data_IF_891083214335
#
_entry.id   IF_891083214335
#
_cell.length_a   1.000
_cell.length_b   1.000
_cell.length_c   1.000
_cell.angle_alpha   90.00
_cell.angle_beta   90.00
_cell.angle_gamma   90.00
#
_symmetry.space_group_name_H-M   'P 1'
#
loop_
_entity.id
_entity.type
_entity.pdbx_description
1 polymer ?
#
# COMPACT_ATOMS: atom_id res chain seq x y z
N UNK A 1 18.37 13.70 -4.80
CA UNK A 1 18.35 12.82 -5.55
C UNK A 1 17.98 13.30 -6.65
N UNK A 2 17.50 14.50 -7.72
CA UNK A 2 16.63 14.31 -9.04
C UNK A 2 18.77 14.68 -9.78
N UNK A 3 19.67 15.38 -9.30
CA UNK A 3 21.05 15.64 -9.70
C UNK A 3 21.87 13.94 -9.76
N UNK A 4 21.94 13.42 -8.70
CA UNK A 4 22.23 12.33 -8.66
C UNK A 4 21.53 11.58 -10.31
N UNK A 5 20.41 11.64 -10.29
CA UNK A 5 19.87 10.67 -11.13
C UNK A 5 19.97 10.82 -12.94
N UNK A 6 20.77 12.45 -12.59
CA UNK A 6 21.28 13.27 -13.72
C UNK A 6 22.78 12.59 -14.08
N UNK A 7 23.13 12.48 -13.10
CA UNK A 7 24.50 11.57 -12.83
C UNK A 7 24.68 10.12 -13.10
N UNK A 8 23.94 9.56 -12.90
CA UNK A 8 23.65 7.95 -13.51
C UNK A 8 23.14 8.08 -15.09
N UNK A 9 22.51 9.00 -15.18
CA UNK A 9 22.37 8.91 -16.70
C UNK A 9 23.82 9.72 -17.26
N UNK A 10 24.73 10.44 -17.22
CA UNK A 10 25.88 10.32 -17.88
C UNK A 10 26.92 9.77 -17.67
N UNK A 11 26.95 8.83 -16.85
CA UNK A 11 28.10 7.93 -16.86
C UNK A 11 27.70 6.63 -17.20
N UNK A 12 26.39 6.49 -17.81
CA UNK A 12 25.71 5.29 -18.42
C UNK A 12 25.56 4.23 -17.50
N UNK A 13 25.12 4.38 -16.37
CA UNK A 13 25.49 3.68 -15.33
C UNK A 13 23.98 3.65 -14.42
N UNK A 14 22.54 3.18 -15.15
CA UNK A 14 21.05 3.90 -14.62
C UNK A 14 20.78 2.82 -14.14
N UNK A 15 19.93 3.29 -13.16
CA UNK A 15 18.99 2.44 -11.90
C UNK A 15 18.12 1.48 -12.96
N UNK A 16 18.52 -0.02 -12.91
CA UNK A 16 17.60 -0.73 -13.70
C UNK A 16 16.52 -1.55 -12.98
N UNK A 17 15.51 -1.34 -13.48
CA UNK A 17 13.66 -1.46 -12.98
C UNK A 17 13.31 -2.99 -13.69
N UNK A 18 12.78 -4.08 -12.53
CA UNK A 18 11.77 -5.16 -13.12
C UNK A 18 10.38 -4.37 -12.84
N UNK A 19 9.45 -4.47 -13.91
CA UNK A 19 8.05 -4.02 -13.20
C UNK A 19 7.49 -5.48 -13.24
N UNK A 20 6.73 -5.85 -12.04
CA UNK A 20 5.24 -6.79 -12.17
C UNK A 20 4.55 -6.74 -12.34
N UNK A 21 3.64 -6.56 -12.85
CA UNK A 21 2.19 -5.80 -13.03
C UNK A 21 2.39 -4.80 -14.11
N UNK A 22 1.69 -4.97 -15.42
CA UNK A 22 1.52 -3.46 -16.59
C UNK A 22 0.11 -3.80 -16.42
N UNK A 23 -0.74 -3.63 -15.81
CA UNK A 23 -1.84 -3.07 -15.04
C UNK A 23 -1.95 -1.38 -15.57
N UNK A 24 -3.24 -0.83 -14.91
CA UNK A 24 -3.66 0.45 -14.89
C UNK A 24 -2.19 1.24 -14.38
N UNK A 25 -1.49 1.20 -13.19
CA UNK A 25 -0.42 1.91 -12.49
C UNK A 25 0.76 1.38 -13.05
N UNK A 26 0.81 -0.05 -13.62
CA UNK A 26 2.03 -0.62 -14.02
C UNK A 26 2.38 0.00 -15.39
N UNK A 27 1.55 0.13 -16.32
CA UNK A 27 1.54 1.02 -17.31
C UNK A 27 2.09 2.67 -17.29
N UNK A 28 1.45 3.27 -16.52
CA UNK A 28 2.50 4.29 -15.79
C UNK A 28 3.19 4.60 -15.34
N UNK A 29 3.73 3.55 -14.35
CA UNK A 29 5.10 3.63 -13.65
C UNK A 29 5.57 3.10 -14.64
N UNK A 30 5.90 2.43 -16.17
CA UNK A 30 6.97 1.86 -17.23
C UNK A 30 6.89 3.41 -17.78
N UNK A 31 6.07 3.66 -18.41
CA UNK A 31 5.51 4.96 -18.67
C UNK A 31 6.76 5.97 -17.63
N UNK A 32 6.73 6.39 -16.62
CA UNK A 32 7.58 7.50 -15.76
C UNK A 32 9.15 7.05 -15.61
N UNK A 33 9.27 5.51 -15.77
CA UNK A 33 10.78 5.33 -15.83
C UNK A 33 11.31 5.79 -17.09
N UNK A 34 11.05 5.85 -18.35
CA UNK A 34 11.25 6.08 -19.71
C UNK A 34 11.56 7.61 -19.56
N UNK A 35 10.92 8.42 -18.57
CA UNK A 35 11.28 10.07 -18.72
C UNK A 35 11.79 10.19 -17.90
N UNK A 36 12.31 9.10 -16.43
CA UNK A 36 13.35 9.79 -15.07
C UNK A 36 14.90 9.81 -15.61
N UNK A 37 15.37 10.78 -15.91
CA UNK A 37 16.85 10.02 -15.94
C UNK A 37 17.66 9.73 -14.79
N UNK A 38 18.54 8.46 -15.52
CA UNK A 38 19.09 7.69 -14.68
C UNK A 38 18.62 6.35 -14.34
N UNK A 39 17.36 6.01 -14.71
CA UNK A 39 16.43 4.98 -14.75
C UNK A 39 16.53 4.10 -15.87
N UNK A 40 16.10 3.02 -16.02
CA UNK A 40 15.91 2.23 -17.13
C UNK A 40 14.94 0.78 -16.91
N UNK A 41 13.80 0.87 -17.73
CA UNK A 41 12.96 -0.38 -17.91
C UNK A 41 13.41 -1.32 -18.23
N UNK A 42 14.00 -2.71 -17.56
CA UNK A 42 14.65 -3.87 -17.98
C UNK A 42 14.05 -4.84 -18.77
N UNK A 43 12.97 -4.97 -17.74
CA UNK A 43 12.23 -6.36 -17.60
C UNK A 43 10.69 -5.99 -17.19
N UNK A 44 9.75 -6.13 -18.14
CA UNK A 44 8.01 -6.20 -17.39
C UNK A 44 7.93 -7.83 -17.89
N UNK A 45 6.70 -7.92 -16.55
CA UNK A 45 6.13 -9.03 -16.19
C UNK A 45 4.71 -8.85 -16.17
N UNK A 46 4.00 -9.49 -17.06
CA UNK A 46 2.21 -9.42 -16.90
C UNK A 46 1.36 -11.00 -17.48
N UNK A 47 0.91 -11.47 -16.84
CA UNK A 47 0.13 -12.76 -17.40
C UNK A 47 -0.87 -12.52 -18.48
N UNK A 48 -1.01 -11.57 -18.99
CA UNK A 48 -1.06 -10.71 -20.37
C UNK A 48 0.01 -10.10 -20.91
N UNK A 49 0.40 -10.90 -22.08
CA UNK A 49 1.71 -10.79 -22.27
C UNK A 49 1.38 -9.42 -23.52
N UNK A 50 0.36 -9.16 -24.34
CA UNK A 50 0.25 -7.68 -24.66
C UNK A 50 0.39 -6.03 -24.02
N UNK A 51 -0.63 -6.86 -22.25
CA UNK A 51 0.08 -5.82 -21.46
C UNK A 51 1.41 -5.57 -20.77
N UNK A 52 2.32 -6.05 -21.11
CA UNK A 52 3.37 -6.34 -20.71
C UNK A 52 4.56 -5.55 -21.71
N UNK A 53 3.65 -5.67 -23.11
CA UNK A 53 4.30 -4.99 -24.10
C UNK A 53 4.00 -4.22 -24.52
N UNK A 54 2.60 -3.38 -24.01
CA UNK A 54 2.46 -2.16 -23.97
C UNK A 54 3.37 -1.24 -23.07
N UNK A 55 3.25 -1.80 -21.92
CA UNK A 55 4.09 -1.25 -20.94
C UNK A 55 5.52 -0.86 -20.98
N UNK A 56 6.10 -1.89 -21.99
CA UNK A 56 7.66 -1.55 -22.58
C UNK A 56 7.78 -0.70 -23.84
N UNK A 57 6.72 -0.39 -24.75
CA UNK A 57 6.17 0.66 -25.33
C UNK A 57 6.05 1.37 -24.90
N UNK A 58 5.47 1.67 -23.73
CA UNK A 58 5.44 3.01 -23.20
C UNK A 58 6.24 3.92 -22.37
N UNK A 59 7.73 2.46 -21.97
CA UNK A 59 9.16 3.22 -21.73
C UNK A 59 9.42 3.86 -22.54
N UNK A 60 9.46 3.07 -23.85
CA UNK A 60 10.04 4.37 -24.79
C UNK A 60 11.15 3.32 -25.88
N UNK A 61 11.34 2.08 -24.94
CA UNK A 61 12.68 1.06 -25.43
C UNK A 61 12.00 0.35 -26.33
N UNK A 62 13.04 -0.70 -27.36
CA UNK A 62 12.14 -1.66 -28.19
C UNK A 62 12.38 -3.15 -27.13
N UNK A 63 11.80 -3.91 -27.02
CA UNK A 63 11.34 -5.03 -26.52
C UNK A 63 11.52 -6.24 -27.26
N UNK A 64 11.49 -7.21 -26.21
CA UNK A 64 11.67 -8.46 -27.03
C UNK A 64 11.29 -9.86 -25.84
N UNK A 65 10.77 -10.32 -26.45
CA UNK A 65 10.10 -11.77 -25.37
C UNK A 65 10.72 -12.03 -25.18
N UNK A 66 10.49 -12.60 -23.73
CA UNK A 66 12.04 -13.94 -22.41
C UNK A 66 11.01 -14.53 -22.32
N UNK A 67 11.57 -15.74 -22.57
CA UNK A 67 10.52 -17.51 -21.90
C UNK A 67 11.52 -17.98 -21.50
N UNK A 68 11.38 -18.90 -20.60
CA UNK A 68 12.05 -20.37 -20.62
C UNK A 68 12.41 -21.42 -21.61
N UNK A 69 13.17 -22.11 -21.46
CA UNK A 69 14.29 -22.50 -23.00
C UNK A 69 14.38 -21.77 -24.16
N UNK A 70 13.81 -20.40 -24.14
CA UNK A 70 14.26 -19.74 -25.32
C UNK A 70 15.79 -19.17 -25.15
N UNK A 71 16.38 -18.68 -26.35
CA UNK A 71 17.28 -17.90 -26.57
C UNK A 71 17.49 -16.83 -25.73
N UNK A 72 18.44 -16.53 -24.95
CA UNK A 72 18.30 -14.99 -23.66
C UNK A 72 18.09 -13.78 -24.93
N UNK A 73 17.05 -12.60 -24.71
CA UNK A 73 17.41 -11.27 -25.75
C UNK A 73 18.34 -10.81 -25.59
N UNK A 74 18.62 -9.67 -26.29
CA UNK A 74 19.80 -8.76 -25.98
C UNK A 74 19.23 -7.88 -25.09
N UNK A 75 20.60 -7.66 -24.49
CA UNK A 75 20.89 -6.64 -23.24
C UNK A 75 20.63 -5.22 -23.53
N UNK A 76 20.32 -4.59 -25.23
CA UNK A 76 19.23 -3.63 -25.08
C UNK A 76 18.48 -3.63 -25.47
N UNK A 77 17.12 -4.84 -24.72
CA UNK A 77 16.11 -4.56 -24.91
C UNK A 77 15.48 -4.72 -23.61
N UNK A 78 14.27 -4.79 -23.89
CA UNK A 78 13.22 -4.69 -22.37
C UNK A 78 12.62 -6.13 -22.78
N UNK A 79 13.13 -7.16 -21.68
CA UNK A 79 12.49 -8.37 -21.62
C UNK A 79 11.00 -8.17 -21.01
N UNK A 80 10.23 -9.13 -21.88
CA UNK A 80 8.95 -8.87 -21.91
C UNK A 80 8.46 -10.45 -21.80
N UNK A 81 7.57 -10.41 -20.44
CA UNK A 81 7.16 -12.20 -19.87
C UNK A 81 6.05 -12.36 -19.51
N UNK A 82 5.25 -13.82 -19.26
CA UNK A 82 4.37 -14.24 -18.62
C UNK A 82 4.92 -14.36 -17.18
N UNK A 83 6.06 -14.88 -16.88
CA UNK A 83 6.43 -15.76 -15.82
C UNK A 83 7.70 -14.80 -15.09
N UNK A 84 7.29 -14.01 -13.86
CA UNK A 84 8.28 -13.16 -13.10
C UNK A 84 9.44 -14.13 -12.65
N UNK A 85 9.15 -15.54 -12.06
CA UNK A 85 9.88 -16.19 -11.76
C UNK A 85 11.03 -16.19 -12.75
N UNK A 86 11.05 -16.31 -13.98
CA UNK A 86 11.74 -16.53 -14.94
C UNK A 86 12.80 -15.86 -14.60
N UNK A 87 12.42 -14.59 -14.97
CA UNK A 87 13.60 -13.04 -14.82
C UNK A 87 14.09 -12.95 -13.16
N UNK A 88 13.47 -13.83 -12.13
CA UNK A 88 14.90 -13.91 -11.16
C UNK A 88 15.34 -15.14 -10.87
N UNK A 89 15.68 -16.32 -11.77
CA UNK A 89 16.28 -17.42 -11.89
C UNK A 89 17.26 -16.34 -12.91
N UNK A 90 18.76 -16.64 -12.27
CA UNK A 90 20.17 -16.16 -12.47
C UNK A 90 20.25 -16.65 -14.30
N UNK A 91 19.29 -15.71 -15.03
CA UNK A 91 19.43 -15.62 -16.42
C UNK A 91 20.19 -14.47 -17.01
N UNK A 92 21.31 -14.07 -16.57
CA UNK A 92 21.54 -12.74 -16.33
C UNK A 92 20.93 -11.67 -16.87
N UNK A 93 19.86 -11.40 -16.16
CA UNK A 93 19.00 -10.14 -16.34
C UNK A 93 19.53 -9.00 -15.53
N UNK A 94 20.30 -8.24 -15.77
CA UNK A 94 20.77 -7.29 -15.00
C UNK A 94 19.95 -6.47 -13.73
N UNK A 95 19.99 -6.14 -13.01
CA UNK A 95 18.53 -5.49 -12.33
C UNK A 95 19.39 -5.30 -10.90
N UNK A 96 18.51 -3.66 -10.40
CA UNK A 96 18.79 -3.07 -9.16
C UNK A 96 17.46 -3.29 -8.04
N UNK A 97 15.94 -3.26 -8.55
CA UNK A 97 15.11 -3.19 -7.95
C UNK A 97 13.73 -3.55 -8.84
N UNK A 98 13.39 -4.10 -8.46
CA UNK A 98 11.42 -4.58 -8.40
C UNK A 98 11.02 -3.79 -7.83
N UNK A 99 9.58 -3.08 -9.02
CA UNK A 99 8.48 -2.97 -8.57
C UNK A 99 6.95 -3.64 -8.90
N UNK A 100 6.67 -3.75 -7.60
CA UNK A 100 5.64 -5.05 -7.56
C UNK A 100 4.17 -4.41 -7.57
N UNK A 101 3.44 -4.37 -8.79
CA UNK A 101 2.24 -3.86 -9.33
C UNK A 101 0.98 -4.37 -9.53
N UNK A 102 1.22 -5.78 -9.30
CA UNK A 102 0.11 -6.61 -9.59
C UNK A 102 -1.22 -6.59 -8.36
N UNK A 103 -2.21 -7.00 -8.64
CA UNK A 103 -3.65 -7.08 -7.43
C UNK A 103 -3.42 -8.38 -7.00
N UNK A 104 -2.47 -9.19 -6.90
CA UNK A 104 -2.33 -10.35 -6.03
C UNK A 104 -1.72 -10.11 -4.88
N UNK A 105 -2.05 -11.00 -3.59
CA UNK A 105 -1.57 -10.91 -2.41
C UNK A 105 -0.57 -12.21 -2.48
N UNK A 106 -1.07 -13.20 -2.32
CA UNK A 106 -0.10 -14.80 -2.64
C UNK A 106 1.23 -14.45 -3.29
N UNK A 107 0.78 -14.74 -4.59
CA UNK A 107 1.71 -15.01 -5.56
C UNK A 107 2.26 -13.55 -5.40
N UNK A 108 2.16 -12.34 -5.28
CA UNK A 108 3.16 -11.25 -5.24
C UNK A 108 4.02 -11.18 -4.46
N UNK A 109 3.87 -11.92 -3.29
CA UNK A 109 4.43 -12.45 -2.20
C UNK A 109 5.47 -13.24 -2.55
N UNK A 110 5.41 -14.38 -2.81
CA UNK A 110 6.26 -15.34 -4.20
C UNK A 110 7.21 -14.48 -4.41
N UNK A 111 7.16 -13.39 -5.58
CA UNK A 111 7.59 -12.72 -6.50
C UNK A 111 8.41 -12.00 -6.17
N UNK A 112 7.96 -11.18 -4.67
CA UNK A 112 8.93 -10.25 -3.71
C UNK A 112 9.77 -11.52 -3.16
N UNK A 113 9.46 -12.32 -2.59
CA UNK A 113 10.84 -12.94 -1.63
C UNK A 113 11.85 -13.46 -2.84
N UNK A 114 11.21 -13.99 -3.87
CA UNK A 114 12.02 -14.27 -4.90
C UNK A 114 12.97 -13.54 -5.44
N UNK A 115 12.82 -12.18 -5.52
CA UNK A 115 13.37 -10.99 -5.64
C UNK A 115 14.33 -10.55 -4.40
N UNK A 116 14.42 -11.33 -3.54
CA UNK A 116 14.89 -10.45 -2.24
C UNK A 116 16.15 -11.60 -2.53
N UNK A 117 15.97 -12.84 -2.74
CA UNK A 117 17.07 -13.89 -2.74
C UNK A 117 18.01 -13.85 -3.77
N UNK A 118 17.84 -12.94 -4.75
CA UNK A 118 18.12 -12.33 -6.52
C UNK A 118 18.87 -10.48 -5.67
N UNK A 119 18.81 -10.43 -4.35
CA UNK A 119 19.50 -9.13 -4.14
C UNK A 119 18.77 -8.11 -4.63
N UNK A 120 17.52 -7.84 -5.38
CA UNK A 120 17.00 -6.40 -5.61
C UNK A 120 16.19 -5.72 -4.93
N UNK A 121 16.39 -4.70 -4.37
CA UNK A 121 15.31 -4.00 -3.63
C UNK A 121 13.65 -4.19 -4.59
N UNK A 122 12.71 -3.68 -3.27
CA UNK A 122 11.78 -3.68 -3.38
C UNK A 122 10.75 -2.27 -3.41
N UNK A 123 10.07 -2.13 -4.46
CA UNK A 123 9.00 -1.18 -3.90
C UNK A 123 7.37 -1.45 -4.46
N UNK A 124 6.53 -1.17 -3.33
CA UNK A 124 5.90 -1.97 -3.11
C UNK A 124 4.25 -0.98 -3.56
N UNK A 125 3.73 -1.03 -5.19
CA UNK A 125 2.76 -0.40 -5.31
C UNK A 125 1.32 -0.97 -5.04
N UNK A 126 1.71 -2.52 -4.81
CA UNK A 126 0.69 -3.03 -3.98
C UNK A 126 0.42 -2.68 -2.80
N UNK A 127 -0.40 -1.89 -1.89
CA UNK A 127 0.03 -1.87 -0.80
C UNK A 127 -0.78 -2.99 0.38
N UNK A 128 -1.43 -4.20 -0.27
CA UNK A 128 -1.99 -5.24 0.50
C UNK A 128 -0.84 -6.28 0.35
N UNK A 129 -0.32 -6.25 -0.16
CA UNK A 129 1.42 -7.21 -0.04
C UNK A 129 2.47 -6.93 1.49
N UNK A 130 2.31 -5.14 1.23
CA UNK A 130 2.90 -4.28 2.41
C UNK A 130 2.05 -4.86 3.79
N UNK A 131 0.36 -4.50 4.23
CA UNK A 131 -0.14 -4.73 4.81
C UNK A 131 -0.21 -6.13 5.84
N UNK A 132 -0.23 -6.91 4.46
CA UNK A 132 -0.13 -8.71 4.83
C UNK A 132 1.18 -9.10 5.16
N UNK A 133 2.28 -8.82 4.78
CA UNK A 133 3.65 -9.36 4.27
C UNK A 133 4.53 -8.61 4.80
N UNK A 134 4.58 -7.04 4.90
CA UNK A 134 5.43 -5.91 5.30
C UNK A 134 6.89 -6.40 6.10
N UNK A 135 6.28 -6.72 7.54
CA UNK A 135 7.06 -7.78 8.45
C UNK A 135 8.30 -8.12 8.29
N UNK A 136 7.99 -9.24 7.26
CA UNK A 136 8.54 -10.31 7.14
C UNK A 136 9.51 -9.81 6.01
N UNK A 137 8.84 -9.70 4.91
CA UNK A 137 9.28 -8.87 3.47
C UNK A 137 10.40 -7.51 3.98
N UNK A 138 10.31 -7.08 4.82
CA UNK A 138 11.61 -6.40 5.39
C UNK A 138 12.64 -6.66 6.34
N UNK A 139 12.07 -7.50 7.03
CA UNK A 139 13.46 -8.41 7.84
C UNK A 139 14.09 -9.31 6.58
N UNK A 140 13.60 -9.78 5.81
CA UNK A 140 14.47 -11.16 5.19
C UNK A 140 15.35 -9.99 4.22
N UNK A 141 14.97 -8.58 3.70
CA UNK A 141 15.40 -7.70 2.85
C UNK A 141 16.59 -7.34 3.82
N UNK A 142 16.39 -6.80 5.24
CA UNK A 142 17.45 -6.16 6.03
C UNK A 142 18.55 -7.19 6.36
N UNK A 143 18.40 -8.64 6.32
CA UNK A 143 19.26 -9.36 6.21
C UNK A 143 20.18 -9.28 4.95
N UNK A 144 20.07 -8.51 4.23
CA UNK A 144 20.77 -8.50 2.76
C UNK A 144 21.09 -7.57 2.43
N UNK A 145 20.75 -6.55 3.04
CA UNK A 145 21.52 -4.88 2.72
C UNK A 145 20.53 -4.61 1.99
N UNK A 146 19.33 -5.11 1.95
CA UNK A 146 18.35 -4.71 0.91
C UNK A 146 17.27 -3.62 1.42
N UNK A 147 16.65 -2.54 1.06
CA UNK A 147 15.30 -1.77 1.39
C UNK A 147 14.10 -2.89 0.27
N UNK A 148 13.14 -2.73 1.43
CA UNK A 148 11.66 -3.07 0.76
C UNK A 148 11.26 -1.68 1.38
N UNK A 149 10.16 -1.05 0.58
CA UNK A 149 9.27 -0.02 0.67
C UNK A 149 8.11 0.17 -0.41
N UNK A 150 6.92 0.82 0.65
CA UNK A 150 5.74 1.15 0.02
C UNK A 150 6.26 2.39 -1.47
N UNK A 151 5.23 2.68 -1.88
CA UNK A 151 5.33 3.47 -3.10
C UNK A 151 5.35 4.96 -2.49
N UNK A 152 5.85 5.75 -3.32
CA UNK A 152 5.85 7.39 -2.31
C UNK A 152 4.48 8.49 -2.95
N UNK A 153 3.73 7.85 -3.77
CA UNK A 153 2.91 8.78 -4.60
C UNK A 153 1.61 8.38 -4.24
N UNK A 154 1.21 6.66 -3.48
CA UNK A 154 -0.01 6.63 -3.12
C UNK A 154 -0.05 7.11 -1.62
N UNK A 155 -1.54 7.49 -1.14
CA UNK A 155 -1.50 8.59 0.04
C UNK A 155 -1.11 7.84 1.41
N UNK A 156 -0.36 7.32 1.25
CA UNK A 156 0.51 6.43 2.48
C UNK A 156 1.44 6.89 2.51
N UNK A 157 2.28 6.32 1.18
CA UNK A 157 3.98 7.54 0.92
C UNK A 157 3.78 8.75 1.08
N UNK A 158 2.51 9.38 0.74
CA UNK A 158 2.62 10.76 0.81
C UNK A 158 2.45 11.13 2.61
N UNK A 159 2.24 10.82 3.02
CA UNK A 159 1.91 10.83 4.77
C UNK A 159 3.05 10.31 5.18
N UNK A 160 3.45 9.43 4.71
CA UNK A 160 5.24 8.99 5.66
C UNK A 160 6.18 9.68 5.65
N UNK A 161 5.93 10.96 4.14
CA UNK A 161 6.74 12.26 3.90
C UNK A 161 6.29 13.33 4.82
N UNK A 162 5.22 13.34 4.79
CA UNK A 162 4.39 14.45 5.28
C UNK A 162 5.21 14.23 6.86
N UNK A 163 4.58 13.15 7.66
CA UNK A 163 5.06 12.56 9.04
C UNK A 163 6.39 13.20 9.38
N UNK A 164 7.63 12.49 8.46
CA UNK A 164 9.14 12.82 8.62
C UNK A 164 9.41 13.99 8.65
N UNK A 165 8.67 14.77 7.61
CA UNK A 165 9.26 16.60 7.99
C UNK A 165 8.39 17.15 8.38
N UNK A 166 7.11 16.81 9.32
CA UNK A 166 6.79 18.08 10.31
C UNK A 166 7.21 17.18 11.50
N UNK A 167 7.62 16.01 11.71
CA UNK A 167 8.44 15.50 13.14
C UNK A 167 9.82 16.65 13.15
N UNK A 168 10.37 16.84 11.68
CA UNK A 168 11.86 16.98 11.57
C UNK A 168 11.33 19.17 12.17
N UNK A 169 10.16 19.20 12.24
CA UNK A 169 9.89 20.97 12.06
C UNK A 169 9.51 20.66 13.76
N UNK A 170 9.66 19.52 14.70
CA UNK A 170 9.45 19.59 16.17
C UNK A 170 8.20 19.28 16.59
N UNK A 171 7.04 19.15 15.77
CA UNK A 171 5.33 18.60 15.91
C UNK A 171 5.38 17.54 16.71
N UNK A 172 4.38 17.11 17.21
CA UNK A 172 4.06 15.90 17.76
C UNK A 172 2.91 15.44 16.88
N UNK A 173 2.60 14.29 16.48
CA UNK A 173 1.98 13.96 15.47
C UNK A 173 0.80 13.57 16.41
N UNK A 174 -0.85 14.13 16.23
CA UNK A 174 -1.50 13.87 16.81
C UNK A 174 -2.87 12.73 15.58
N UNK A 175 -2.76 13.19 14.74
CA UNK A 175 -3.60 12.53 13.23
C UNK A 175 -2.57 12.56 12.10
N UNK A 176 -2.57 11.39 11.52
CA UNK A 176 -2.14 11.21 9.80
C UNK A 176 -3.78 10.87 9.14
N UNK A 177 -4.22 11.83 8.62
CA UNK A 177 -5.69 11.14 7.44
C UNK A 177 -5.85 11.61 6.23
N UNK A 178 -6.64 10.84 5.63
CA UNK A 178 -6.84 10.39 4.11
C UNK A 178 -7.98 11.64 3.63
N UNK A 179 -7.96 11.97 2.53
CA UNK A 179 -9.59 12.77 2.03
C UNK A 179 -10.27 11.71 1.14
N UNK A 180 -11.13 11.58 1.82
CA UNK A 180 -11.80 10.38 0.95
C UNK A 180 -12.90 11.09 0.11
N UNK A 181 -13.40 11.15 -1.00
CA UNK A 181 -14.41 11.84 -1.99
C UNK A 181 -15.81 11.34 -1.57
N UNK A 182 -15.64 9.76 -1.32
CA UNK A 182 -17.14 8.92 -1.26
C UNK A 182 -16.98 7.29 -0.72
N UNK A 183 -17.66 6.69 0.21
CA UNK A 183 -17.75 5.82 0.72
C UNK A 183 -19.00 5.07 0.51
N UNK A 184 -19.20 3.85 0.33
CA UNK A 184 -20.51 2.93 0.45
C UNK A 184 -20.05 1.62 0.93
N UNK A 185 -19.97 1.56 2.25
CA UNK A 185 -19.86 0.49 2.43
C UNK A 185 -20.04 -1.23 1.59
N UNK A 186 -21.46 -0.89 0.95
CA UNK A 186 -22.06 -2.17 0.53
C UNK A 186 -22.00 -2.40 -0.85
N UNK A 187 -21.41 -1.68 -1.42
CA UNK A 187 -21.04 -1.49 -3.01
C UNK A 187 -20.70 -3.24 -3.28
N UNK A 188 -21.13 -3.19 -4.44
CA UNK A 188 -20.96 -4.52 -5.16
C UNK A 188 -20.12 -4.55 -6.49
N UNK A 189 -18.83 -5.42 -6.65
CA UNK A 189 -18.27 -5.23 -8.26
C UNK A 189 -19.24 -5.12 -9.53
N UNK A 190 -20.07 -6.34 -9.35
CA UNK A 190 -20.97 -5.63 -9.83
C UNK A 190 -21.56 -4.99 -9.81
N UNK A 191 -22.17 -3.90 -9.42
CA UNK A 191 -22.69 -2.80 -9.18
C UNK A 191 -21.77 -1.43 -9.81
N UNK A 192 -20.73 -1.86 -9.84
CA UNK A 192 -19.77 -0.67 -10.35
C UNK A 192 -18.93 -1.14 -11.20
N UNK A 193 -19.32 -2.04 -12.31
CA UNK A 193 -19.05 -2.35 -13.77
C UNK A 193 -18.69 -0.75 -14.62
N UNK A 194 -20.04 -0.14 -14.71
CA UNK A 194 -19.86 0.55 -15.43
C UNK A 194 -19.04 2.16 -15.13
N UNK A 195 -18.77 2.38 -13.47
CA UNK A 195 -17.91 3.26 -13.05
C UNK A 195 -16.30 2.54 -13.01
N UNK A 196 -16.16 1.50 -12.96
CA UNK A 196 -14.81 1.03 -13.34
C UNK A 196 -14.00 1.12 -14.87
N UNK A 197 -15.70 0.63 -15.42
CA UNK A 197 -14.96 0.71 -16.70
C UNK A 197 -14.34 2.57 -17.65
N UNK A 198 -14.98 3.32 -16.91
CA UNK A 198 -15.02 4.77 -17.18
C UNK A 198 -13.46 5.17 -16.54
N UNK A 199 -13.15 4.37 -15.32
CA UNK A 199 -11.74 4.96 -14.62
C UNK A 199 -11.13 3.74 -15.43
N UNK A 200 -11.12 2.69 -16.09
CA UNK A 200 -10.10 2.15 -16.89
C UNK A 200 -9.28 1.23 -15.34
N UNK A 201 -10.45 0.89 -14.57
CA UNK A 201 -9.88 0.04 -13.19
C UNK A 201 -10.72 -1.59 -13.44
N UNK A 202 -10.19 -2.32 -12.63
CA UNK A 202 -10.69 -3.56 -12.54
C UNK A 202 -11.89 -3.50 -11.09
N UNK A 203 -12.91 -3.87 -11.58
CA UNK A 203 -14.69 -3.87 -10.74
C UNK A 203 -14.17 -4.36 -9.34
N UNK A 204 -13.25 -5.14 -9.37
CA UNK A 204 -12.92 -5.83 -7.99
C UNK A 204 -12.16 -4.54 -7.05
N UNK A 205 -10.99 -4.51 -7.44
CA UNK A 205 -10.67 -2.94 -7.11
C UNK A 205 -11.00 -1.84 -6.82
N UNK A 206 -11.96 -1.64 -7.99
CA UNK A 206 -12.90 -0.41 -7.94
C UNK A 206 -13.94 -0.25 -6.78
N UNK A 207 -14.47 -1.59 -6.43
CA UNK A 207 -15.12 -1.87 -5.46
C UNK A 207 -14.57 -1.52 -3.63
N UNK A 208 -13.20 -2.36 -3.28
CA UNK A 208 -12.24 -1.75 -2.94
C UNK A 208 -11.97 -0.26 -2.17
N UNK A 209 -12.03 0.80 -3.38
CA UNK A 209 -11.92 1.79 -3.31
C UNK A 209 -13.20 2.34 -2.68
N UNK A 210 -14.39 1.92 -2.98
CA UNK A 210 -15.90 2.27 -2.73
C UNK A 210 -16.33 2.02 -1.53
N UNK A 211 -16.23 0.31 -0.97
CA UNK A 211 -16.39 0.25 0.15
C UNK A 211 -15.32 0.56 1.51
N UNK A 212 -14.65 0.95 1.50
CA UNK A 212 -13.51 1.36 2.59
C UNK A 212 -12.32 0.57 2.70
N UNK A 213 -12.51 -0.52 2.22
CA UNK A 213 -11.20 -1.43 2.66
C UNK A 213 -9.92 -0.78 2.23
N UNK A 214 -9.56 -0.25 1.20
CA UNK A 214 -8.65 0.15 0.65
C UNK A 214 -7.87 1.63 1.67
N UNK A 215 -9.08 2.08 1.72
CA UNK A 215 -8.98 3.13 2.51
C UNK A 215 -8.26 2.33 3.97
N UNK A 216 -8.89 1.93 4.65
CA UNK A 216 -8.32 1.08 5.42
C UNK A 216 -6.74 0.51 5.56
N UNK A 217 -6.92 -0.14 4.49
CA UNK A 217 -5.18 -0.78 4.25
C UNK A 217 -4.25 0.76 4.24
N UNK A 218 -4.25 1.35 3.63
CA UNK A 218 -3.54 2.84 3.18
C UNK A 218 -3.10 3.18 4.88
N UNK A 219 -4.42 3.53 5.65
CA UNK A 219 -4.23 3.98 6.93
C UNK A 219 -3.42 3.01 7.84
N UNK A 220 -3.65 1.67 7.77
CA UNK A 220 -2.82 0.53 8.66
C UNK A 220 -1.59 0.73 8.15
N UNK A 221 -1.54 1.28 7.24
CA UNK A 221 0.46 0.66 6.92
C UNK A 221 1.10 2.40 7.66
N UNK A 222 0.36 3.23 8.28
CA UNK A 222 0.92 4.41 8.37
C UNK A 222 0.83 4.47 9.88
N UNK A 223 -0.35 3.50 10.14
CA UNK A 223 -0.42 3.05 11.97
C UNK A 223 0.89 2.40 12.18
N UNK A 224 0.93 1.19 11.48
CA UNK A 224 2.08 0.10 11.68
C UNK A 224 3.86 1.25 11.14
N UNK A 225 3.80 2.06 10.45
CA UNK A 225 5.01 2.95 9.77
C UNK A 225 5.65 3.48 11.35
N UNK A 226 4.42 4.25 11.98
CA UNK A 226 4.38 5.70 12.39
C UNK A 226 4.20 5.79 13.92
N UNK A 227 3.59 4.11 14.35
CA UNK A 227 2.73 4.00 16.12
C UNK A 227 1.63 4.70 16.07
N UNK A 228 0.60 4.92 15.08
CA UNK A 228 -0.30 5.81 14.93
C UNK A 228 -1.36 4.25 15.65
N UNK A 229 -2.25 4.74 15.86
CA UNK A 229 -3.40 3.71 15.44
C UNK A 229 -5.34 4.12 14.71
N UNK A 230 -6.08 2.98 14.81
CA UNK A 230 -7.44 4.11 14.58
C UNK A 230 -8.23 4.05 15.91
N UNK A 231 -8.60 5.20 16.25
CA UNK A 231 -9.66 5.62 17.57
C UNK A 231 -10.78 4.16 17.93
N UNK A 232 -10.92 4.28 17.25
CA UNK A 232 -12.47 3.16 16.97
C UNK A 232 -12.09 2.02 15.43
N UNK A 233 -12.74 0.77 15.30
CA UNK A 233 -12.75 0.58 14.37
C UNK A 233 -13.46 0.68 13.13
N UNK A 234 -12.68 1.04 11.56
CA UNK A 234 -13.05 1.54 10.73
C UNK A 234 -12.93 3.27 10.65
N UNK A 235 -12.05 3.77 11.74
CA UNK A 235 -11.57 5.32 12.24
C UNK A 235 -13.43 6.32 11.90
N UNK A 236 -13.42 7.19 12.59
CA UNK A 236 -14.42 8.14 13.15
C UNK A 236 -14.92 9.05 11.70
N UNK A 237 -14.33 9.04 10.95
CA UNK A 237 -14.74 9.51 9.26
C UNK A 237 -15.70 10.58 9.35
N UNK A 238 -15.78 11.26 9.91
CA UNK A 238 -16.64 12.89 9.35
C UNK A 238 -16.73 13.67 8.21
N UNK A 239 -17.95 13.60 7.88
CA UNK A 239 -18.04 14.23 6.85
C UNK A 239 -17.50 16.00 6.58
N UNK A 240 -16.88 16.49 5.99
CA UNK A 240 -16.28 17.26 5.67
C UNK A 240 -16.14 18.01 4.71
N UNK A 241 -16.68 19.61 4.20
CA UNK A 241 -16.65 20.42 3.02
C UNK A 241 -15.51 20.46 2.85
N UNK A 242 -14.68 20.81 3.57
CA UNK A 242 -13.34 21.42 3.32
C UNK A 242 -12.64 20.58 5.23
N UNK A 243 -11.92 20.95 4.44
CA UNK A 243 -10.10 20.02 5.13
C UNK A 243 -9.98 20.49 6.76
N UNK A 244 -10.29 22.24 6.43
CA UNK A 244 -9.86 22.79 7.67
C UNK A 244 -10.93 22.53 8.53
N UNK A 245 -12.11 21.68 8.40
CA UNK A 245 -13.16 21.11 9.46
C UNK A 245 -12.89 20.24 9.83
N UNK A 246 -11.40 19.56 9.96
CA UNK A 246 -10.86 18.81 10.85
C UNK A 246 -10.79 19.36 12.58
N UNK A 247 -11.05 20.27 12.90
CA UNK A 247 -10.63 21.11 14.02
C UNK A 247 -11.80 21.30 14.67
N UNK A 248 -13.19 21.23 13.38
CA UNK A 248 -14.64 20.92 14.23
C UNK A 248 -15.36 19.91 14.56
N UNK A 249 -14.92 18.32 14.00
CA UNK A 249 -15.29 17.46 13.98
C UNK A 249 -14.06 16.68 14.90
N UNK A 250 -13.54 16.54 14.73
CA UNK A 250 -12.39 15.96 15.97
C UNK A 250 -12.15 16.61 17.04
N UNK A 251 -12.04 15.70 17.93
CA UNK A 251 -11.62 16.16 19.65
C UNK A 251 -10.73 15.67 20.08
N UNK A 252 -9.19 16.29 19.30
CA UNK A 252 -8.11 15.76 19.58
C UNK A 252 -7.29 15.49 21.29
N UNK A 253 -8.43 16.36 21.93
CA UNK A 253 -7.66 16.11 23.86
C UNK A 253 -8.09 14.57 24.29
N UNK A 254 -8.63 14.16 23.47
CA UNK A 254 -9.45 12.69 23.26
C UNK A 254 -8.32 11.59 22.51
N UNK A 255 -7.71 11.89 22.28
CA UNK A 255 -6.26 11.09 21.52
C UNK A 255 -5.50 11.40 22.65
N UNK A 256 -5.06 12.06 23.69
CA UNK A 256 -3.92 12.57 24.94
C UNK A 256 -3.64 11.14 25.43
N UNK A 257 -4.82 9.91 25.60
CA UNK A 257 -4.39 8.64 26.15
C UNK A 257 -4.41 7.55 25.76
N UNK A 258 -4.47 7.19 24.46
CA UNK A 258 -4.56 6.05 23.81
C UNK A 258 -3.69 5.01 24.61
N UNK A 259 -4.19 3.92 24.19
CA UNK A 259 -3.60 2.60 24.67
C UNK A 259 -2.09 2.18 23.92
N UNK A 260 -1.58 1.53 24.74
CA UNK A 260 -0.33 0.56 23.88
C UNK A 260 0.99 1.97 24.20
N UNK A 261 0.64 3.24 24.79
CA UNK A 261 1.52 4.10 24.51
C UNK A 261 1.35 5.05 22.68
N UNK A 262 0.59 4.52 21.76
CA UNK A 262 0.18 5.31 20.44
C UNK A 262 0.35 6.79 20.84
N UNK A 263 1.28 7.25 19.33
CA UNK A 263 1.40 8.72 19.52
C UNK A 263 0.40 9.96 19.24
N UNK A 264 -0.81 9.27 18.60
CA UNK A 264 -1.42 9.67 17.60
C UNK A 264 -2.64 8.52 16.77
N UNK A 265 -3.68 8.81 16.16
CA UNK A 265 -4.15 8.56 15.71
C UNK A 265 -3.80 8.44 14.00
N UNK A 266 -4.46 7.39 13.01
CA UNK A 266 -4.78 7.38 11.83
C UNK A 266 -6.54 7.72 11.47
N UNK A 267 -7.19 8.49 10.59
CA UNK A 267 -8.21 8.81 10.32
C UNK A 267 -8.60 9.09 8.69
N UNK A 268 -9.66 9.65 8.55
CA UNK A 268 -10.02 10.22 7.76
C UNK A 268 -11.29 10.98 7.76
N UNK A 269 -11.46 12.02 6.33
CA UNK A 269 -12.62 13.02 6.19
C UNK A 269 -13.48 12.55 4.90
N UNK A 270 -14.86 12.58 4.86
CA UNK A 270 -15.47 12.25 3.56
C UNK A 270 -16.22 13.27 2.98
N UNK A 271 -15.95 14.12 1.69
CA UNK A 271 -16.55 14.77 1.21
C UNK A 271 -15.48 15.60 1.51
N UNK A 272 -14.52 16.06 1.38
CA UNK A 272 -13.89 17.65 1.30
C UNK A 272 -13.60 17.52 0.04
N UNK A 273 -13.07 18.73 -0.30
CA UNK A 273 -12.73 19.73 -1.65
C UNK A 273 -11.55 20.49 -1.43
N UNK A 274 -10.53 20.56 -1.70
CA UNK A 274 -9.99 19.39 -3.03
C UNK A 274 -9.86 18.36 -2.42
N UNK A 275 -10.65 17.20 -2.98
CA UNK A 275 -10.65 15.92 -3.07
C UNK A 275 -9.58 15.38 -3.49
N UNK A 276 -9.14 14.03 -2.44
CA UNK A 276 -8.14 12.84 -2.90
C UNK A 276 -7.07 13.52 -2.45
N UNK A 277 -6.74 14.44 -1.59
CA UNK A 277 -5.42 14.91 -0.86
C UNK A 277 -4.96 14.20 0.71
N UNK A 278 -3.92 14.81 1.11
CA UNK A 278 -4.05 13.84 2.58
C UNK A 278 -3.68 14.66 3.13
N UNK A 279 -3.97 14.56 4.56
CA UNK A 279 -3.40 15.53 5.66
C UNK A 279 -3.06 15.11 7.21
N UNK A 280 -2.26 16.04 7.58
CA UNK A 280 -1.80 15.16 8.75
C UNK A 280 -2.04 16.83 9.99
N UNK A 281 -2.38 16.24 11.26
CA UNK A 281 -2.29 17.50 12.59
C UNK A 281 -1.15 17.51 13.32
N UNK A 282 -0.36 18.28 13.52
CA UNK A 282 0.60 18.84 14.25
C UNK A 282 0.37 19.13 15.56
N UNK A 283 1.00 18.77 17.03
CA UNK A 283 0.67 19.62 17.91
C UNK A 283 1.72 20.24 18.77
N UNK A 284 1.61 21.53 18.88
CA UNK A 284 2.90 22.08 19.64
C UNK A 284 2.23 23.24 20.43
N UNK A 285 2.97 22.91 21.81
CA UNK A 285 2.29 24.38 22.92
C UNK A 285 3.55 24.76 23.50
N UNK A 286 4.63 25.58 22.47
CA UNK A 286 5.57 25.74 23.06
C UNK A 286 5.39 27.60 22.63
N UNK A 287 5.52 28.26 23.61
CA UNK A 287 5.00 29.81 22.97
C UNK A 287 5.63 30.74 22.27
N UNK A 288 6.87 30.30 22.28
CA UNK A 288 7.40 31.17 21.16
C UNK A 288 7.20 30.62 19.73
N UNK A 289 6.84 28.82 19.69
CA UNK A 289 6.45 28.59 18.57
C UNK A 289 5.13 29.09 18.01
N UNK A 290 4.45 29.17 19.28
CA UNK A 290 3.04 29.79 19.00
C UNK A 290 2.65 31.17 17.99
N UNK A 291 3.74 31.43 18.72
CA UNK A 291 3.88 32.75 18.17
C UNK A 291 4.10 33.16 16.45
N UNK A 292 5.41 32.32 16.22
CA UNK A 292 5.70 32.18 14.76
C UNK A 292 4.64 31.51 14.13
N UNK A 293 4.25 30.21 14.82
CA UNK A 293 2.70 29.73 13.88
C UNK A 293 1.51 30.39 13.49
N UNK A 294 1.20 31.13 14.71
CA UNK A 294 0.19 32.77 14.31
C UNK A 294 0.54 33.54 13.37
N UNK A 295 1.99 34.01 13.50
CA UNK A 295 2.32 35.34 12.37
C UNK A 295 2.35 34.40 10.38
N UNK A 296 2.84 32.76 10.76
CA UNK A 296 2.57 32.67 9.52
C UNK A 296 1.06 31.74 9.17
N UNK A 297 0.09 32.21 10.03
CA UNK A 297 -1.13 32.34 10.01
C UNK A 297 -1.58 30.44 9.43
N UNK A 298 -0.97 29.37 10.21
CA UNK A 298 -1.50 28.06 10.85
C UNK A 298 -2.53 28.56 12.27
N UNK A 299 -2.97 28.79 12.28
CA UNK A 299 -3.83 29.38 14.22
C UNK A 299 -3.31 29.71 15.00
N UNK A 300 -4.01 29.95 15.86
CA UNK A 300 -3.54 29.84 17.76
C UNK A 300 -2.89 28.44 18.17
N UNK A 301 -3.23 27.36 17.84
CA UNK A 301 -2.55 26.39 18.09
C UNK A 301 -3.45 25.76 19.33
N UNK A 302 -3.27 24.69 19.61
CA UNK A 302 -2.14 23.85 19.82
C UNK A 302 -2.00 23.04 18.80
N UNK A 303 -2.86 22.87 18.09
CA UNK A 303 -2.99 22.14 17.05
C UNK A 303 -3.38 23.14 15.63
N UNK A 304 -2.05 22.30 14.69
CA UNK A 304 -1.83 23.10 13.67
C UNK A 304 -2.24 22.00 12.54
N UNK A 305 -2.84 22.17 11.31
CA UNK A 305 -2.95 21.16 9.95
C UNK A 305 -2.01 21.81 8.47
N UNK A 306 -1.32 20.62 8.46
CA UNK A 306 -0.60 20.11 7.11
C UNK A 306 -1.68 19.80 6.46
N UNK A 307 -1.53 20.06 5.34
CA UNK A 307 -2.53 19.31 4.08
C UNK A 307 -1.61 19.23 2.34
N UNK A 308 -1.96 18.38 1.69
CA UNK A 308 -1.81 18.27 -0.07
C UNK A 308 -3.05 17.86 -0.31
N UNK A 309 -3.43 18.95 -1.15
CA UNK A 309 -4.22 18.33 -2.06
C UNK A 309 -4.30 17.79 -3.01
N UNK A 310 -3.69 16.77 -2.96
CA UNK A 310 -3.16 15.69 -4.14
C UNK A 310 -2.12 14.45 -3.58
N UNK A 311 -2.29 13.75 -4.87
CA UNK A 311 -1.43 12.73 -4.51
C UNK A 311 -1.15 12.02 -6.05
N UNK A 312 -0.05 11.31 -6.30
CA UNK A 312 0.37 11.21 -8.07
C UNK A 312 0.53 10.04 -8.69
N UNK A 313 0.46 8.89 -7.18
CA UNK A 313 0.43 7.69 -7.30
C UNK A 313 1.94 7.07 -8.36
N UNK A 314 1.83 6.29 -9.31
CA UNK A 314 2.80 6.31 -10.38
C UNK A 314 3.59 7.34 -10.98
N UNK A 315 3.46 8.15 -10.66
CA UNK A 315 3.94 9.50 -11.32
C UNK A 315 5.54 9.55 -9.51
N UNK A 316 5.17 9.21 -8.84
CA UNK A 316 6.28 9.79 -7.41
C UNK A 316 6.92 8.12 -7.02
N UNK A 317 6.68 6.93 -7.93
CA UNK A 317 7.28 5.62 -7.60
C UNK A 317 8.77 5.78 -8.04
N UNK A 318 9.07 6.58 -9.17
CA UNK A 318 10.73 6.45 -9.42
C UNK A 318 11.45 7.36 -8.01
N UNK A 319 10.63 8.32 -7.21
CA UNK A 319 11.17 9.02 -5.79
C UNK A 319 11.44 7.39 -4.90
N UNK A 320 10.34 6.82 -5.02
CA UNK A 320 10.83 5.50 -3.71
C UNK A 320 11.91 4.56 -4.59
N UNK A 321 11.71 4.14 -6.03
CA UNK A 321 13.12 3.59 -6.43
C UNK A 321 14.23 4.46 -6.36
N UNK A 322 14.29 5.90 -6.42
CA UNK A 322 15.82 6.42 -6.39
C UNK A 322 15.69 6.82 -4.85
N UNK A 323 14.94 6.46 -4.11
CA UNK A 323 15.52 6.52 -2.28
C UNK A 323 15.92 5.17 -1.85
N UNK A 324 15.30 4.32 -2.51
CA UNK A 324 15.82 2.95 -2.04
C UNK A 324 17.04 2.17 -2.34
N UNK A 325 17.55 2.72 -3.63
CA UNK A 325 18.58 2.43 -4.50
C UNK A 325 20.17 3.45 -4.00
N UNK A 326 19.33 4.37 -4.32
CA UNK A 326 20.82 6.08 -3.77
C UNK A 326 21.24 5.95 -2.18
N UNK A 327 19.72 5.36 -1.49
CA UNK A 327 19.89 6.62 -0.42
C UNK A 327 19.99 5.10 0.89
N UNK A 328 19.89 3.88 0.11
CA UNK A 328 19.42 2.45 1.35
C UNK A 328 18.47 2.78 2.01
N UNK A 329 16.86 4.12 1.62
CA UNK A 329 16.54 3.65 2.66
C UNK A 329 15.06 3.60 2.13
N UNK A 330 13.74 3.56 3.10
CA UNK A 330 12.39 3.19 2.80
C UNK A 330 11.49 4.56 2.48
N UNK A 331 10.64 4.43 1.87
CA UNK A 331 9.75 5.49 1.98
C UNK A 331 8.55 5.58 3.03
N UNK A 332 8.12 4.16 3.44
CA UNK A 332 7.56 3.51 4.73
C UNK A 332 8.06 2.41 4.84
N UNK A 333 7.74 2.28 6.14
CA UNK A 333 8.50 0.35 6.76
C UNK A 333 7.42 0.42 7.82
N UNK A 334 7.27 -0.94 7.98
CA UNK A 334 6.15 -1.09 9.31
C UNK A 334 6.80 -1.25 10.62
N UNK A 335 7.65 0.32 11.01
CA UNK A 335 8.49 0.17 12.18
C UNK A 335 8.09 -0.62 13.47
N UNK A 336 6.74 -0.31 13.55
CA UNK A 336 6.17 -0.92 15.19
C UNK A 336 5.48 -2.07 14.63
N UNK A 337 5.89 -2.80 13.86
CA UNK A 337 5.25 -4.39 13.35
C UNK A 337 3.73 -3.95 12.94
N UNK A 338 3.15 -4.83 13.84
CA UNK A 338 1.42 -4.94 13.45
C UNK A 338 0.54 -4.21 14.71
N UNK A 339 0.56 -2.88 14.69
CA UNK A 339 -0.34 -2.20 15.49
C UNK A 339 -1.72 -2.17 14.58
N UNK A 340 -1.56 -2.25 13.70
CA UNK A 340 -3.07 -2.25 12.83
C UNK A 340 -2.99 -2.74 11.65
N UNK A 341 -4.41 -3.47 12.03
CA UNK A 341 -4.75 -4.45 10.30
C UNK A 341 -6.09 -3.97 10.32
N UNK A 342 -6.58 -4.71 8.54
CA UNK A 342 -7.90 -4.36 8.06
C UNK A 342 -8.70 -5.56 8.32
N UNK A 343 -9.70 -5.62 8.87
CA UNK A 343 -10.39 -7.14 9.54
C UNK A 343 -11.46 -6.93 8.67
N UNK A 344 -12.18 -8.23 8.03
CA UNK A 344 -12.93 -8.47 7.65
C UNK A 344 -14.68 -8.65 8.36
N UNK A 345 -15.87 -8.15 7.77
CA UNK A 345 -17.03 -7.37 7.88
C UNK A 345 -17.81 -8.35 7.03
N UNK A 346 -18.86 -9.24 6.90
CA UNK A 346 -20.44 -9.13 6.50
C UNK A 346 -20.56 -8.18 5.86
N UNK A 347 -20.37 -8.09 4.75
CA UNK A 347 -20.92 -6.74 4.07
C UNK A 347 -22.76 -6.82 3.57
N UNK A 348 -23.15 -8.18 3.84
CA UNK A 348 -24.67 -8.72 3.35
C UNK A 348 -24.54 -9.94 4.30
N UNK A 349 -25.87 -10.57 4.41
CA UNK A 349 -26.35 -12.04 5.29
C UNK A 349 -25.68 -12.84 4.46
N UNK A 350 -25.22 -13.70 4.96
CA UNK A 350 -24.22 -14.41 4.25
C UNK A 350 -24.53 -15.98 5.05
N UNK A 351 -24.80 -17.33 4.33
CA UNK A 351 -25.29 -18.63 4.19
C UNK A 351 -23.97 -19.51 4.48
N UNK A 352 -24.18 -20.17 5.96
CA UNK A 352 -23.22 -21.64 5.61
C UNK A 352 -22.90 -21.98 4.58
N UNK A 353 -21.70 -22.55 3.72
CA UNK A 353 -20.97 -23.31 2.54
C UNK A 353 -21.14 -22.00 1.43
N UNK A 354 -21.47 -21.00 1.69
CA UNK A 354 -20.68 -19.99 0.28
C UNK A 354 -19.44 -19.83 0.53
N UNK A 355 -18.84 -19.65 -1.07
CA UNK A 355 -17.58 -20.06 -1.11
C UNK A 355 -17.19 -18.40 -1.23
N UNK A 356 -15.73 -17.69 -1.15
CA UNK A 356 -15.26 -16.66 -0.78
C UNK A 356 -14.46 -16.49 -2.03
N UNK A 357 -14.63 -16.07 -3.20
CA UNK A 357 -13.49 -15.79 -4.06
C UNK A 357 -12.47 -14.36 -4.00
N UNK A 358 -13.15 -13.72 -3.09
CA UNK A 358 -12.31 -12.08 -3.11
C UNK A 358 -12.90 -12.14 -1.58
N UNK A 359 -11.72 -11.97 -0.89
CA UNK A 359 -11.71 -10.88 0.59
C UNK A 359 -11.92 -9.49 0.21
N UNK A 360 -11.25 -9.13 -0.11
CA UNK A 360 -11.54 -7.53 -0.71
C UNK A 360 -11.78 -7.50 -1.99
N UNK A 361 -12.82 -6.06 -1.52
CA UNK A 361 -13.48 -5.82 -2.51
C UNK A 361 -14.60 -6.42 -3.28
N UNK A 362 -14.32 -7.78 -2.52
CA UNK A 362 -15.38 -8.82 -3.43
C UNK A 362 -17.06 -8.40 -3.08
N UNK A 363 -17.82 -9.61 -2.95
CA UNK A 363 -19.55 -9.29 -2.47
C UNK A 363 -19.63 -9.60 -1.30
N UNK A 364 -18.78 -10.42 -0.10
CA UNK A 364 -18.99 -11.02 0.71
C UNK A 364 -18.72 -10.27 1.93
N UNK A 365 -17.60 -9.23 1.74
CA UNK A 365 -16.72 -8.93 3.19
C UNK A 365 -16.79 -7.48 2.69
N UNK A 366 -16.70 -6.52 3.38
CA UNK A 366 -15.82 -4.95 3.81
C UNK A 366 -15.05 -5.00 4.92
N UNK A 367 -13.73 -4.08 4.38
CA UNK A 367 -12.70 -4.22 5.54
C UNK A 367 -12.74 -3.51 6.31
N UNK A 368 -12.81 -3.32 7.79
CA UNK A 368 -12.61 -2.05 8.83
C UNK A 368 -10.91 -2.15 9.23
N UNK A 369 -10.39 -0.92 9.43
CA UNK A 369 -9.46 -1.33 10.54
C UNK A 369 -9.09 -0.87 11.58
N UNK A 370 -8.34 -1.89 12.03
CA UNK A 370 -8.46 -1.90 13.92
C UNK A 370 -7.17 -1.86 14.40
N UNK A 371 -7.50 -2.36 15.84
CA UNK A 371 -6.20 -2.32 16.64
C UNK A 371 -5.79 -3.78 17.09
N UNK A 372 -4.70 -4.58 16.21
CA UNK A 372 -4.56 -5.38 16.04
C UNK A 372 -4.29 -6.26 17.57
N UNK A 373 -4.23 -5.69 18.55
CA UNK A 373 -4.27 -6.23 19.77
C UNK A 373 -6.09 -7.00 20.85
N UNK A 374 -6.55 -5.73 19.94
CA UNK A 374 -7.91 -6.14 20.31
C UNK A 374 -9.11 -6.92 18.90
N UNK A 375 -8.51 -7.17 17.80
CA UNK A 375 -8.56 -8.01 16.92
C UNK A 375 -8.41 -9.60 16.83
N UNK A 376 -7.07 -9.46 16.86
CA UNK A 376 -6.45 -10.85 17.10
C UNK A 376 -6.57 -11.35 18.43
N UNK A 377 -6.83 -11.09 19.40
CA UNK A 377 -7.81 -11.46 20.90
C UNK A 377 -8.73 -11.85 20.55
N UNK A 378 -9.83 -11.23 19.80
CA UNK A 378 -11.00 -11.95 19.28
C UNK A 378 -11.27 -12.44 18.12
N UNK A 379 -10.10 -12.86 17.54
CA UNK A 379 -9.96 -14.51 16.71
C UNK A 379 -10.65 -13.66 15.02
N UNK A 380 -10.25 -12.80 14.92
CA UNK A 380 -11.15 -11.87 13.72
C UNK A 380 -9.70 -11.97 12.87
N UNK A 381 -10.74 -12.18 11.64
CA UNK A 381 -9.77 -12.48 10.69
C UNK A 381 -9.03 -11.64 9.48
N UNK A 382 -7.89 -11.01 9.36
CA UNK A 382 -7.28 -10.00 8.22
C UNK A 382 -8.18 -10.24 6.79
N UNK A 383 -8.31 -9.25 6.27
CA UNK A 383 -8.99 -9.33 4.84
C UNK A 383 -8.50 -9.74 3.72
N UNK A 384 -7.01 -9.49 3.96
CA UNK A 384 -5.77 -9.85 3.24
C UNK A 384 -5.67 -11.59 3.25
N UNK A 385 -6.33 -12.23 3.78
CA UNK A 385 -5.80 -13.81 4.22
C UNK A 385 -6.76 -14.55 3.54
N UNK A 386 -8.03 -13.44 2.48
CA UNK A 386 -9.17 -14.07 2.43
C UNK A 386 -9.05 -14.05 0.75
N UNK A 387 -8.59 -13.64 0.05
CA UNK A 387 -8.46 -13.45 -1.45
C UNK A 387 -7.91 -14.78 -1.74
N UNK A 388 -8.77 -15.53 -3.14
CA UNK A 388 -8.18 -16.52 -3.22
C UNK A 388 -7.07 -16.99 -4.11
N UNK A 389 -6.16 -16.35 -4.17
CA UNK A 389 -5.44 -16.04 -5.43
C UNK A 389 -4.37 -17.43 -5.86
N UNK A 390 -5.15 -18.23 -5.34
CA UNK A 390 -4.60 -19.87 -5.15
C UNK A 390 -5.39 -20.76 -5.94
N UNK A 391 -6.69 -20.22 -6.26
CA UNK A 391 -7.95 -20.92 -6.40
C UNK A 391 -8.71 -21.69 -5.81
N UNK A 392 -8.20 -21.88 -4.88
CA UNK A 392 -9.11 -22.33 -3.47
C UNK A 392 -9.79 -20.96 -2.56
N UNK A 393 -11.24 -20.94 -2.97
CA UNK A 393 -11.47 -19.87 -1.86
C UNK A 393 -11.72 -20.52 -0.19
N UNK A 394 -11.95 -19.48 0.78
CA UNK A 394 -12.48 -19.59 2.03
C UNK A 394 -14.14 -20.15 2.11
N UNK A 395 -14.11 -21.27 2.82
CA UNK A 395 -15.91 -21.50 2.76
C UNK A 395 -16.46 -21.09 4.42
N UNK A 396 -17.54 -20.65 4.01
CA UNK A 396 -18.32 -20.12 5.71
C UNK A 396 -18.71 -21.55 6.24
N UNK A 397 -18.51 -21.65 7.32
CA UNK A 397 -18.55 -23.14 8.27
C UNK A 397 -20.18 -23.18 8.92
N UNK A 398 -20.31 -20.94 9.00
CA UNK A 398 -21.94 -20.99 9.74
C UNK A 398 -22.08 -19.82 9.30
N UNK A 399 -23.53 -19.68 8.75
CA UNK A 399 -23.98 -18.24 8.88
C UNK A 399 -23.90 -16.83 9.17
N UNK A 400 -23.34 -16.13 8.86
CA UNK A 400 -23.11 -14.75 9.26
C UNK A 400 -24.14 -13.27 8.73
N UNK A 401 -24.90 -12.59 10.31
CA UNK A 401 -24.91 -11.66 9.30
C UNK A 401 -24.76 -9.99 9.13
N UNK A 402 -25.22 -9.34 8.22
CA UNK A 402 -24.57 -8.42 7.55
C UNK A 402 -23.53 -7.53 8.95
N UNK A 403 -23.19 -6.95 8.94
CA UNK A 403 -22.33 -6.49 9.53
C UNK A 403 -21.59 -6.61 10.89
N UNK A 404 -21.85 -8.13 10.45
CA UNK A 404 -21.13 -9.28 12.04
C UNK A 404 -19.16 -9.29 11.52
N UNK A 405 -18.59 -9.55 12.60
CA UNK A 405 -16.64 -9.52 12.11
C UNK A 405 -16.82 -11.04 12.09
N UNK A 406 -15.71 -11.20 11.36
CA UNK A 406 -15.65 -12.71 10.64
C UNK A 406 -14.74 -13.38 11.49
N UNK A 407 -14.54 -14.07 12.11
CA UNK A 407 -13.88 -14.80 12.88
C UNK A 407 -13.20 -16.12 11.78
N UNK A 408 -11.92 -16.67 13.08
CA UNK A 408 -11.19 -17.77 12.03
C UNK A 408 -11.97 -19.07 12.29
N UNK A 409 -12.53 -19.28 13.14
CA UNK A 409 -13.99 -20.24 13.50
C UNK A 409 -14.83 -20.12 12.62
N UNK A 410 -15.24 -19.09 12.05
CA UNK A 410 -16.25 -18.94 11.00
C UNK A 410 -15.76 -19.49 9.42
N UNK A 411 -14.53 -20.28 9.12
CA UNK A 411 -14.18 -20.46 7.85
C UNK A 411 -13.99 -21.10 7.90
N UNK A 412 -13.46 -22.18 6.73
CA UNK A 412 -13.00 -23.47 6.38
C UNK A 412 -12.01 -22.15 5.47
N UNK A 413 -11.33 -21.93 6.10
CA UNK A 413 -9.76 -21.19 5.06
C UNK A 413 -8.60 -22.25 4.63
N UNK A 414 -8.44 -22.75 2.92
CA UNK A 414 -7.49 -23.31 2.78
C UNK A 414 -5.97 -23.05 3.31
N UNK A 415 -5.34 -24.19 3.22
CA UNK A 415 -4.03 -24.31 3.29
C UNK A 415 -3.14 -23.19 2.14
N UNK A 416 -2.43 -22.45 1.81
CA UNK A 416 -2.14 -21.18 0.98
C UNK A 416 -0.58 -21.46 1.74
N UNK A 417 0.49 -20.45 0.86
CA UNK A 417 1.53 -19.97 0.62
C UNK A 417 1.56 -18.76 1.70
N UNK A 418 0.53 -17.33 0.96
CA UNK A 418 -0.15 -16.69 2.24
C UNK A 418 -0.04 -16.54 3.19
N UNK A 419 -1.09 -17.79 3.38
CA UNK A 419 -1.31 -17.98 5.28
C UNK A 419 -0.35 -18.69 5.92
N UNK A 420 0.73 -19.01 5.25
CA UNK A 420 1.94 -19.98 6.07
C UNK A 420 3.16 -18.82 6.24
N UNK A 421 3.06 -17.97 5.16
CA UNK A 421 4.04 -16.81 5.39
C UNK A 421 3.76 -15.71 6.79
N UNK A 422 2.26 -15.47 6.64
CA UNK A 422 1.56 -14.63 7.61
C UNK A 422 1.67 -15.18 9.02
N UNK A 423 1.66 -16.91 8.95
CA UNK A 423 1.88 -17.65 10.57
C UNK A 423 3.51 -16.87 11.06
N UNK A 424 4.36 -17.49 9.87
CA UNK A 424 6.05 -17.07 9.76
C UNK A 424 6.23 -15.91 10.73
N UNK A 425 5.45 -14.71 9.88
CA UNK A 425 5.76 -13.19 10.32
C UNK A 425 5.34 -13.10 11.87
N UNK A 426 3.72 -13.60 12.12
CA UNK A 426 3.66 -13.89 13.59
C UNK A 426 4.72 -14.05 14.42
N UNK A 427 5.16 -15.41 14.39
CA UNK A 427 6.36 -15.51 14.82
C UNK A 427 7.30 -14.99 15.46
N UNK A 428 8.08 -14.51 14.14
CA UNK A 428 9.28 -13.45 13.56
C UNK A 428 8.53 -12.42 14.63
N UNK A 429 7.69 -11.82 14.48
CA UNK A 429 7.14 -10.58 15.49
C UNK A 429 7.26 -10.94 17.04
N UNK A 430 7.28 -12.20 17.31
CA UNK A 430 7.27 -12.54 19.08
C UNK A 430 8.81 -12.23 19.24
N UNK A 431 9.51 -12.56 18.65
CA UNK A 431 10.92 -12.41 18.89
C UNK A 431 11.73 -11.09 18.78
N UNK A 432 11.29 -10.64 17.84
CA UNK A 432 11.94 -8.72 18.16
C UNK A 432 11.31 -8.07 19.47
#
# INVERSE_FOLDING_TARGET
MYEALKALEASGEPIRVVLVGAGAMGLGIAWQIGRTPGMRLVAVTDIDLEAAQRAAEAAGGPWAEASAGAALPPSDRIWVSRDPFYLHADVGLEADVLVEATNTIGFAAEVCLAAIERDLHLVLMNAEVDLALGPLLHRRAAARDLVVTSDAGDQHGVLARMIDEIRLWGFRIVMAGNIKGFLDRYATADGLLEEAAKRRLNPIQCCAYTDGTKLGVEMALIANAEGLVPFVPGMEGPRAGDVREVFEHFDFDRYAALPGGAEGVVDYILGAEPGGGVFVVGHCDDPLQQQYLWYYKLGDGPYYLFYRPYHLCHLETTRAIARAVLDGEPILRPAHGRVADVYAYAKRDLRAGESVPHGIGGNHFYGLIERCAEADAADRVPIVLLDADTGQPAVLKRALARDEPVTFADLALPESRLLSLFHEQAELLRQG
#
